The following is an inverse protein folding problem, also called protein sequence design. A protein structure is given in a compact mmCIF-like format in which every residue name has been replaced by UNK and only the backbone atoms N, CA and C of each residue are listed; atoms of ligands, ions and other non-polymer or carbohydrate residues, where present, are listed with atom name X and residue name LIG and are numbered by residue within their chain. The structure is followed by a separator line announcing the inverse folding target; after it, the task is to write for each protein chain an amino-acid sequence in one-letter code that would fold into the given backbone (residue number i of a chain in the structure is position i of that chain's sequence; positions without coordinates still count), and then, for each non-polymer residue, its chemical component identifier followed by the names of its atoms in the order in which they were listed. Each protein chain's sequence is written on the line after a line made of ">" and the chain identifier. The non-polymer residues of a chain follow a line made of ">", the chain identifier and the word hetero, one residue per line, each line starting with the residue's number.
data_IF_897103245570
#
_entry.id   IF_897103245570
#
_cell.length_a   1.000
_cell.length_b   1.000
_cell.length_c   1.000
_cell.angle_alpha   90.00
_cell.angle_beta   90.00
_cell.angle_gamma   90.00
#
_symmetry.space_group_name_H-M   'P 1'
#
loop_
_entity.id
_entity.type
_entity.pdbx_description
1 polymer ?
#
# COMPACT_ATOMS: atom_id res chain seq x y z
N UNK A 1 -21.68 -15.24 -15.43
CA UNK A 1 -21.92 -14.36 -14.66
C UNK A 1 -20.22 -13.17 -15.46
N UNK A 2 -18.98 -13.73 -15.25
CA UNK A 2 -17.75 -13.16 -15.63
C UNK A 2 -18.17 -12.60 -17.37
N UNK A 3 -18.45 -13.70 -18.20
CA UNK A 3 -18.27 -13.54 -19.11
C UNK A 3 -19.44 -12.36 -19.46
N UNK A 4 -20.78 -12.52 -19.05
CA UNK A 4 -21.95 -11.58 -19.17
C UNK A 4 -21.62 -10.08 -18.89
N UNK A 5 -20.84 -10.12 -17.77
CA UNK A 5 -20.49 -8.91 -16.75
C UNK A 5 -19.35 -8.00 -17.87
N UNK A 6 -18.27 -8.55 -18.76
CA UNK A 6 -17.45 -8.74 -19.45
C UNK A 6 -17.78 -8.17 -20.80
N UNK A 7 -19.37 -8.21 -21.17
CA UNK A 7 -19.74 -7.49 -22.81
C UNK A 7 -20.13 -6.09 -21.88
N UNK A 8 -19.73 -5.41 -21.01
CA UNK A 8 -19.80 -4.17 -20.86
C UNK A 8 -18.48 -3.17 -21.08
N UNK A 9 -16.96 -4.06 -20.89
CA UNK A 9 -15.66 -3.60 -20.93
C UNK A 9 -15.53 -2.88 -22.20
N UNK A 10 -14.38 -2.25 -22.35
CA UNK A 10 -13.93 -1.74 -23.64
C UNK A 10 -12.85 -3.08 -24.51
N UNK A 11 -11.98 -2.81 -25.36
CA UNK A 11 -11.62 -3.59 -25.89
C UNK A 11 -10.03 -3.73 -25.02
N UNK A 12 -9.48 -4.46 -25.63
CA UNK A 12 -8.71 -5.86 -24.97
C UNK A 12 -9.14 -6.28 -24.11
N UNK A 13 -9.80 -6.26 -23.10
CA UNK A 13 -10.49 -6.75 -21.44
C UNK A 13 -11.92 -7.47 -21.79
N UNK A 14 -12.46 -7.14 -23.19
CA UNK A 14 -13.44 -8.06 -23.24
C UNK A 14 -13.14 -9.12 -23.77
N UNK A 15 -12.10 -9.33 -25.09
CA UNK A 15 -11.96 -10.37 -25.79
C UNK A 15 -10.92 -11.16 -24.94
N UNK A 16 -10.27 -11.00 -23.74
CA UNK A 16 -9.57 -11.14 -23.23
C UNK A 16 -10.64 -12.47 -22.02
N UNK A 17 -11.96 -11.23 -21.49
CA UNK A 17 -12.83 -12.57 -20.86
C UNK A 17 -13.55 -13.58 -21.86
N UNK A 18 -13.71 -13.20 -22.80
CA UNK A 18 -14.39 -13.63 -23.64
C UNK A 18 -13.20 -15.46 -24.17
N UNK A 19 -11.80 -15.28 -24.04
CA UNK A 19 -10.99 -16.34 -24.05
C UNK A 19 -11.01 -17.36 -23.22
N UNK A 20 -11.66 -17.03 -21.92
CA UNK A 20 -11.94 -17.90 -20.81
C UNK A 20 -12.49 -18.96 -21.38
N UNK A 21 -11.89 -20.58 -20.56
CA UNK A 21 -12.96 -21.79 -21.23
C UNK A 21 -14.19 -21.52 -20.94
N UNK A 22 -14.93 -22.00 -21.59
CA UNK A 22 -16.67 -22.27 -20.07
C UNK A 22 -16.01 -23.43 -19.02
N UNK A 23 -16.77 -23.11 -17.92
CA UNK A 23 -16.39 -23.93 -16.73
C UNK A 23 -15.10 -23.78 -15.76
N UNK A 24 -14.71 -22.41 -16.39
CA UNK A 24 -13.53 -21.90 -15.60
C UNK A 24 -14.03 -21.11 -14.36
N UNK A 25 -13.62 -22.13 -13.13
CA UNK A 25 -13.56 -21.51 -11.62
C UNK A 25 -13.40 -20.36 -11.57
N UNK A 26 -13.96 -19.11 -11.50
CA UNK A 26 -13.01 -18.09 -10.78
C UNK A 26 -13.46 -17.83 -9.43
N UNK A 27 -12.38 -17.58 -8.57
CA UNK A 27 -13.20 -17.63 -7.27
C UNK A 27 -13.21 -16.00 -6.81
N UNK A 28 -14.29 -15.66 -6.20
CA UNK A 28 -14.52 -14.13 -5.65
C UNK A 28 -13.66 -14.43 -4.98
N UNK A 29 -12.85 -12.93 -4.41
CA UNK A 29 -12.22 -12.60 -3.62
C UNK A 29 -12.62 -11.13 -3.10
N UNK A 30 -12.64 -10.96 -1.94
CA UNK A 30 -13.13 -10.26 -1.32
C UNK A 30 -12.17 -8.85 -0.88
N UNK A 31 -11.97 -8.30 -1.10
CA UNK A 31 -11.36 -7.13 -0.47
C UNK A 31 -11.59 -6.35 0.59
N UNK A 32 -10.85 -7.97 1.72
CA UNK A 32 -11.37 -7.14 3.44
C UNK A 32 -10.16 -6.10 3.87
N UNK A 33 -10.62 -5.46 3.79
CA UNK A 33 -9.44 -3.68 4.76
C UNK A 33 -9.91 -3.53 6.11
N UNK A 34 -8.81 -3.29 6.77
CA UNK A 34 -9.08 -2.78 8.31
C UNK A 34 -7.36 -2.12 8.85
N UNK A 35 -8.01 -0.86 9.22
CA UNK A 35 -7.26 0.24 9.77
C UNK A 35 -6.21 -0.51 10.71
N UNK A 36 -5.23 -0.80 11.18
CA UNK A 36 -4.56 -1.32 11.85
C UNK A 36 -4.48 -0.51 13.44
N UNK A 37 -4.92 -1.22 14.43
CA UNK A 37 -5.45 -0.65 15.53
C UNK A 37 -4.08 -1.26 16.72
N UNK A 38 -3.47 -0.21 17.54
CA UNK A 38 -2.82 -0.58 18.62
C UNK A 38 -3.61 -2.35 19.36
N UNK A 39 -2.73 -2.81 20.12
CA UNK A 39 -3.24 -4.32 20.60
C UNK A 39 -2.65 -4.26 21.57
N UNK A 40 -3.13 -5.45 22.65
CA UNK A 40 -2.25 -6.08 23.67
C UNK A 40 -1.01 -6.99 23.70
N UNK A 41 0.12 -6.13 23.79
CA UNK A 41 1.00 -7.24 23.18
C UNK A 41 1.49 -8.59 23.89
N UNK A 42 0.57 -8.63 25.19
CA UNK A 42 1.02 -9.89 26.22
C UNK A 42 2.24 -9.67 26.67
N UNK A 43 3.09 -8.49 26.95
CA UNK A 43 4.14 -8.56 27.72
C UNK A 43 5.47 -8.65 26.65
N UNK A 44 5.06 -8.05 25.29
CA UNK A 44 5.77 -8.69 24.49
C UNK A 44 5.71 -9.78 24.01
N UNK A 45 4.93 -10.93 23.76
CA UNK A 45 5.06 -12.31 23.63
C UNK A 45 3.96 -12.33 22.23
N UNK A 46 3.14 -11.28 21.49
CA UNK A 46 1.96 -11.29 20.84
C UNK A 46 2.43 -10.21 20.09
N UNK A 47 3.28 -10.71 18.69
CA UNK A 47 3.57 -9.53 17.62
C UNK A 47 2.79 -9.70 16.19
N UNK A 48 2.16 -9.05 15.95
CA UNK A 48 1.36 -9.03 14.49
C UNK A 48 1.91 -8.25 13.09
N UNK A 49 2.01 -8.75 12.33
CA UNK A 49 2.93 -8.24 10.66
C UNK A 49 2.17 -8.62 10.37
N UNK A 50 2.45 -8.16 8.69
CA UNK A 50 2.42 -8.16 7.52
C UNK A 50 0.40 -8.03 7.39
N UNK A 51 -0.17 -8.53 6.41
CA UNK A 51 -1.54 -8.73 5.82
C UNK A 51 -2.68 -8.99 7.36
N UNK A 52 -2.16 -9.38 8.34
CA UNK A 52 -2.60 -9.65 9.68
C UNK A 52 -2.82 -8.65 10.64
N UNK A 53 -1.25 -6.93 10.46
CA UNK A 53 -1.28 -6.06 11.32
C UNK A 53 -2.01 -4.78 10.32
N UNK A 54 -1.87 -5.14 8.84
CA UNK A 54 -2.61 -3.72 8.41
C UNK A 54 -3.13 -4.58 6.59
N UNK A 55 -3.87 -4.86 6.66
CA UNK A 55 -4.42 -5.54 5.88
C UNK A 55 -5.02 -4.38 4.14
N UNK A 56 -4.34 -4.04 3.56
CA UNK A 56 -4.59 -3.50 2.24
C UNK A 56 -4.75 -4.04 1.31
N UNK A 57 -6.09 -3.34 -0.13
CA UNK A 57 -6.50 -3.40 -0.89
C UNK A 57 -5.09 -3.45 -1.95
N UNK A 58 -4.96 -3.62 -2.85
CA UNK A 58 -4.12 -4.22 -3.72
C UNK A 58 -3.77 -2.83 -4.56
N UNK A 59 -4.71 -2.13 -4.93
CA UNK A 59 -4.59 -0.65 -5.60
C UNK A 59 -3.27 0.11 -5.25
N UNK A 60 -2.22 0.06 -4.27
CA UNK A 60 -1.09 0.67 -4.06
C UNK A 60 0.07 -0.35 -4.54
N UNK A 61 -0.52 -1.81 -4.04
CA UNK A 61 0.82 -1.99 -4.28
C UNK A 61 1.98 -2.13 -3.01
N UNK A 62 1.69 -1.94 -2.08
CA UNK A 62 2.51 -1.97 -0.68
C UNK A 62 2.63 -2.46 0.31
N UNK A 63 1.66 -3.96 0.11
CA UNK A 63 1.76 -5.05 0.58
C UNK A 63 3.17 -6.07 1.72
N UNK A 64 3.45 -6.31 0.39
CA UNK A 64 4.89 -7.15 0.50
C UNK A 64 5.81 -5.90 1.28
N UNK A 65 6.19 -4.53 0.80
CA UNK A 65 6.69 -3.43 1.27
C UNK A 65 6.89 -3.48 2.66
N UNK A 66 5.61 -3.44 3.49
CA UNK A 66 5.07 -3.36 4.79
C UNK A 66 5.17 -4.53 5.35
N UNK A 67 4.86 -5.79 4.70
CA UNK A 67 5.58 -6.84 5.41
C UNK A 67 6.90 -7.13 5.74
N UNK A 68 7.60 -6.79 4.77
CA UNK A 68 9.09 -7.01 4.98
C UNK A 68 9.71 -5.74 5.92
N UNK A 69 9.41 -4.67 5.93
CA UNK A 69 9.57 -3.36 6.96
C UNK A 69 9.19 -4.51 8.43
N UNK A 70 8.30 -5.10 8.38
CA UNK A 70 7.78 -5.47 9.78
C UNK A 70 8.50 -6.40 10.07
N UNK A 71 9.36 -7.41 9.37
CA UNK A 71 9.75 -8.84 9.69
C UNK A 71 11.33 -8.21 10.11
N UNK A 72 12.07 -6.91 9.01
CA UNK A 72 13.25 -6.12 9.63
C UNK A 72 13.01 -5.97 10.53
N UNK A 73 11.92 -4.61 10.94
CA UNK A 73 11.90 -4.01 12.48
C UNK A 73 11.86 -5.23 13.33
N UNK A 74 11.25 -6.18 14.08
CA UNK A 74 11.42 -7.53 14.21
C UNK A 74 12.56 -7.70 14.60
N UNK A 75 13.31 -8.46 13.62
CA UNK A 75 14.84 -9.06 13.52
C UNK A 75 15.59 -8.04 14.40
N UNK A 76 15.73 -6.50 14.14
CA UNK A 76 16.05 -5.72 15.09
C UNK A 76 16.21 -5.90 16.14
N UNK A 77 14.77 -6.16 16.37
CA UNK A 77 14.42 -5.74 18.07
C UNK A 77 15.17 -7.30 18.78
N UNK A 78 14.45 -8.62 17.94
CA UNK A 78 14.89 -9.66 18.61
C UNK A 78 16.72 -9.11 18.84
N UNK A 79 17.33 -8.87 17.86
CA UNK A 79 18.37 -8.62 18.09
C UNK A 79 19.22 -7.55 19.56
N UNK A 80 18.51 -6.17 19.56
CA UNK A 80 19.05 -5.49 20.69
C UNK A 80 18.12 -6.21 22.00
N UNK A 81 17.23 -6.72 21.87
CA UNK A 81 16.65 -7.89 23.30
C UNK A 81 17.75 -8.72 23.72
N UNK A 82 18.17 -9.13 22.92
CA UNK A 82 19.18 -10.81 22.97
C UNK A 82 20.68 -10.42 23.50
N UNK A 83 20.62 -8.89 23.15
CA UNK A 83 22.25 -7.95 23.69
C UNK A 83 22.06 -7.20 24.85
N UNK A 84 20.81 -7.18 25.27
CA UNK A 84 20.67 -6.78 26.54
C UNK A 84 19.99 -4.99 26.44
N UNK A 85 20.30 -4.56 25.32
CA UNK A 85 20.20 -2.87 25.42
C UNK A 85 18.76 -2.54 25.25
N UNK A 86 17.62 -3.21 25.15
CA UNK A 86 15.94 -3.03 25.30
C UNK A 86 15.19 -4.46 25.83
N UNK A 87 14.60 -3.98 26.90
CA UNK A 87 13.22 -4.89 27.50
C UNK A 87 12.37 -5.66 25.87
N UNK A 88 12.06 -7.02 26.11
CA UNK A 88 11.44 -7.40 25.62
C UNK A 88 9.92 -6.46 25.34
N UNK A 89 9.29 -6.03 26.53
CA UNK A 89 8.19 -5.19 26.47
C UNK A 89 8.58 -3.99 26.38
N UNK A 90 9.69 -2.52 25.99
CA UNK A 90 9.67 -1.84 25.34
C UNK A 90 9.93 -1.51 24.17
N UNK A 91 10.50 -3.09 23.54
CA UNK A 91 10.58 -3.07 21.96
C UNK A 91 9.09 -3.57 21.57
N UNK A 92 8.37 -4.53 22.09
CA UNK A 92 7.14 -4.09 21.30
C UNK A 92 5.98 -3.09 21.67
N UNK A 93 6.61 -2.16 23.08
CA UNK A 93 5.67 -1.13 22.88
C UNK A 93 5.76 -0.04 21.49
N UNK A 94 7.06 0.21 21.32
CA UNK A 94 8.16 0.86 20.29
C UNK A 94 7.41 0.27 18.57
N UNK A 95 8.13 -1.05 18.44
CA UNK A 95 6.97 -1.49 17.62
C UNK A 95 5.48 -1.84 17.19
N UNK A 96 4.76 -1.43 18.38
CA UNK A 96 3.31 -1.57 17.91
C UNK A 96 2.89 -0.49 17.85
N UNK A 97 3.67 0.73 17.83
CA UNK A 97 3.09 2.25 18.40
C UNK A 97 3.88 2.19 16.75
N UNK A 98 4.53 1.89 16.11
CA UNK A 98 5.35 2.30 14.61
C UNK A 98 4.46 1.76 14.16
N UNK A 99 4.04 0.40 13.91
CA UNK A 99 2.98 -0.11 13.03
C UNK A 99 1.79 0.13 13.06
N UNK A 100 1.27 0.70 13.89
CA UNK A 100 -0.07 1.04 14.35
C UNK A 100 -0.12 2.62 13.48
N UNK A 101 1.38 3.02 14.00
CA UNK A 101 1.02 4.85 12.70
C UNK A 101 1.00 4.32 11.14
N UNK A 102 2.00 3.80 10.68
CA UNK A 102 1.88 3.17 9.61
C UNK A 102 1.18 2.64 8.93
N UNK A 103 0.77 1.47 9.66
CA UNK A 103 -0.29 0.73 8.84
C UNK A 103 -1.74 1.02 8.40
N UNK A 104 -2.02 1.85 9.87
CA UNK A 104 -2.97 3.06 9.84
C UNK A 104 -2.90 4.14 8.30
N UNK A 105 -2.11 4.82 7.83
CA UNK A 105 -2.23 5.77 7.03
C UNK A 105 -1.77 4.78 5.55
N UNK A 106 -1.05 3.58 5.47
CA UNK A 106 -1.10 2.45 3.96
C UNK A 106 -2.36 1.88 4.19
N UNK A 107 -3.57 1.91 5.19
CA UNK A 107 -4.61 1.29 5.09
C UNK A 107 -5.69 1.99 3.80
N UNK A 108 -5.32 3.44 4.47
CA UNK A 108 -6.39 4.65 4.12
C UNK A 108 -5.94 4.99 2.50
N UNK A 109 -4.57 4.79 2.42
CA UNK A 109 -4.96 5.52 1.27
C UNK A 109 -4.71 4.48 -0.11
N UNK A 110 -4.83 3.50 -0.14
CA UNK A 110 -4.99 2.25 -0.94
C UNK A 110 -6.61 1.98 -1.21
N UNK A 111 -7.18 2.53 -0.19
CA UNK A 111 -8.95 2.36 0.06
C UNK A 111 -9.35 3.77 -0.84
N UNK A 112 -8.69 4.60 -0.64
CA UNK A 112 -9.18 6.22 -1.48
C UNK A 112 -8.80 6.28 -2.80
N UNK A 113 -7.96 5.33 -2.93
CA UNK A 113 -7.12 5.30 -4.38
C UNK A 113 -8.17 4.24 -5.22
N UNK A 114 -8.76 2.81 -4.58
CA UNK A 114 -9.51 2.04 -5.16
C UNK A 114 -10.87 2.99 -5.47
N UNK A 115 -11.41 2.95 -4.86
CA UNK A 115 -12.64 4.00 -4.29
C UNK A 115 -12.50 4.90 -5.83
N UNK A 116 -11.32 5.71 -5.54
CA UNK A 116 -11.13 7.02 -6.82
C UNK A 116 -11.51 6.11 -8.17
N UNK A 117 -10.56 5.19 -8.54
CA UNK A 117 -10.27 4.21 -10.18
C UNK A 117 -11.71 3.94 -10.44
N UNK A 118 -12.97 4.02 -9.55
CA UNK A 118 -14.03 3.00 -9.91
C UNK A 118 -15.18 4.41 -9.60
N UNK A 119 -15.08 5.84 -9.41
CA UNK A 119 -15.90 7.14 -9.33
C UNK A 119 -14.77 8.00 -10.30
N UNK A 120 -15.90 8.35 -11.47
CA UNK A 120 -15.35 9.43 -11.66
C UNK A 120 -14.88 10.85 -11.21
N UNK A 121 -16.28 11.40 -10.55
CA UNK A 121 -16.05 12.26 -9.55
C UNK A 121 -15.13 12.52 -8.31
N UNK A 122 -14.51 11.11 -8.03
CA UNK A 122 -13.52 11.04 -7.26
C UNK A 122 -12.02 11.29 -8.22
N UNK A 123 -11.91 10.30 -9.39
CA UNK A 123 -10.86 9.88 -10.41
C UNK A 123 -10.50 11.89 -10.91
N UNK A 124 -11.25 12.65 -11.28
CA UNK A 124 -10.84 13.73 -11.41
C UNK A 124 -10.36 14.60 -10.30
N UNK A 125 -10.36 14.39 -8.84
CA UNK A 125 -9.79 14.75 -7.75
C UNK A 125 -8.25 14.40 -7.87
N UNK A 126 -8.21 12.83 -8.16
CA UNK A 126 -6.71 12.48 -8.64
C UNK A 126 -5.59 13.76 -8.87
N UNK A 127 -4.44 13.55 -7.94
CA UNK A 127 -3.38 14.26 -8.70
C UNK A 127 -2.69 13.86 -9.68
N UNK A 128 -2.91 12.77 -10.12
CA UNK A 128 -2.43 12.32 -11.88
C UNK A 128 -3.68 13.11 -12.72
N UNK A 129 -4.54 12.97 -12.92
CA UNK A 129 -5.40 14.17 -13.70
C UNK A 129 -5.14 15.71 -13.17
N UNK A 130 -5.38 16.26 -12.45
CA UNK A 130 -4.98 17.57 -11.57
C UNK A 130 -3.70 18.04 -12.24
N UNK A 131 -2.72 17.45 -12.14
CA UNK A 131 -1.12 18.51 -12.03
C UNK A 131 -0.27 17.42 -12.91
N UNK A 132 -1.04 16.34 -14.01
CA UNK A 132 0.01 15.28 -14.62
C UNK A 132 0.75 14.28 -13.75
N UNK A 133 1.87 14.05 -14.88
CA UNK A 133 3.01 13.05 -14.22
C UNK A 133 4.14 14.11 -13.91
N UNK A 134 4.19 15.11 -13.54
CA UNK A 134 4.85 16.23 -13.30
C UNK A 134 5.71 15.76 -12.35
N UNK A 135 7.25 15.43 -12.35
CA UNK A 135 7.90 14.67 -11.42
C UNK A 135 8.04 15.92 -9.91
N UNK A 136 7.40 14.95 -8.94
CA UNK A 136 6.98 16.36 -7.66
C UNK A 136 8.14 16.15 -7.13
N UNK A 137 9.72 15.81 -7.62
CA UNK A 137 10.84 16.16 -7.46
C UNK A 137 11.75 16.65 -8.40
N UNK A 138 11.41 17.70 -9.17
CA UNK A 138 12.22 18.04 -10.23
C UNK A 138 13.58 18.95 -9.99
N UNK A 139 13.20 19.05 -8.79
CA UNK A 139 14.64 20.09 -7.87
C UNK A 139 15.88 19.01 -8.10
N UNK A 140 15.67 17.48 -7.85
CA UNK A 140 16.69 17.03 -7.59
C UNK A 140 17.45 16.18 -9.02
N UNK A 141 16.37 16.15 -10.02
CA UNK A 141 17.00 15.54 -11.33
C UNK A 141 17.75 15.88 -11.89
N UNK A 142 19.51 14.64 -12.41
CA UNK A 142 19.97 15.52 -12.64
C UNK A 142 20.62 15.72 -14.26
N UNK A 143 18.87 15.46 -15.01
CA UNK A 143 18.96 15.58 -16.50
C UNK A 143 18.18 16.96 -17.02
N UNK A 144 18.97 17.69 -17.08
CA UNK A 144 17.78 19.45 -17.14
C UNK A 144 17.30 19.05 -18.80
N UNK A 145 15.80 19.58 -18.18
CA UNK A 145 14.92 19.33 -19.74
C UNK A 145 15.10 20.95 -20.41
N UNK A 146 15.19 21.20 -21.42
CA UNK A 146 15.85 22.28 -22.19
C UNK A 146 14.70 22.88 -22.60
N UNK A 147 14.70 24.39 -21.44
CA UNK A 147 14.14 25.53 -21.61
C UNK A 147 13.90 25.82 -20.49
N UNK A 148 14.57 25.77 -19.07
CA UNK A 148 14.11 26.54 -18.12
C UNK A 148 15.79 27.42 -17.67
N UNK A 149 15.68 28.63 -18.10
CA UNK A 149 16.93 29.24 -17.52
C UNK A 149 17.02 29.48 -15.91
N UNK A 150 18.08 29.16 -15.27
CA UNK A 150 18.25 29.23 -13.72
C UNK A 150 18.41 30.20 -13.74
N UNK A 151 17.66 30.95 -12.89
CA UNK A 151 18.13 32.25 -11.70
C UNK A 151 18.22 31.40 -10.79
N UNK A 152 19.77 31.16 -10.61
CA UNK A 152 20.14 31.11 -9.31
C UNK A 152 20.55 32.64 -8.30
N UNK A 153 20.05 33.05 -7.39
CA UNK A 153 20.59 33.49 -6.35
C UNK A 153 20.34 33.73 -4.94
N UNK A 154 21.50 32.86 -4.50
CA UNK A 154 22.19 32.91 -2.94
C UNK A 154 20.78 33.19 -1.95
#
# INVERSE_FOLDING_TARGET
>A
MVKEAGKLFVELFWSAIEWMFEGTYISPDGYGTWETRPWDPRGGRVLIAGDAAHSMTAHRAHGLNHSLQDILNIIKGIKEIKAGKISMVDFANSYLEEVASRGSEEVRMPLQQGLAVHNWDLTKTMPILKIGTTPLHIDHTIVPLLGQEINQVV
#
